data_IF_213548684044
#
_entry.id   IF_213548684044
#
_cell.length_a   1.000
_cell.length_b   1.000
_cell.length_c   1.000
_cell.angle_alpha   90.00
_cell.angle_beta   90.00
_cell.angle_gamma   90.00
#
_symmetry.space_group_name_H-M   'P 1'
#
loop_
_entity.id
_entity.type
_entity.pdbx_description
1 polymer ?
#
# COMPACT_ATOMS: atom_id res chain seq x y z
N UNK A 1 7.34 -2.78 -9.46
CA UNK A 1 7.76 -2.13 -7.63
C UNK A 1 7.02 -2.82 -6.80
N UNK A 2 7.42 -3.93 -5.89
CA UNK A 2 6.27 -4.08 -4.66
C UNK A 2 6.91 -3.21 -3.38
N UNK A 3 6.01 -2.93 -2.83
CA UNK A 3 6.23 -1.92 -1.85
C UNK A 3 5.24 -2.21 -0.61
N UNK A 4 5.57 -2.28 0.75
CA UNK A 4 5.10 -1.82 2.26
C UNK A 4 5.21 -0.78 2.88
N UNK A 5 3.66 -0.86 3.45
CA UNK A 5 3.19 0.86 4.08
C UNK A 5 2.86 0.14 5.66
N UNK A 6 3.35 0.22 6.78
CA UNK A 6 3.56 -0.05 8.07
C UNK A 6 2.33 0.96 8.28
N UNK A 7 1.72 0.01 9.33
CA UNK A 7 0.48 1.17 10.38
C UNK A 7 1.03 1.70 11.00
N UNK A 8 0.96 2.61 11.85
CA UNK A 8 0.87 3.40 13.16
C UNK A 8 0.60 2.53 14.22
N UNK A 9 -0.87 2.36 14.40
CA UNK A 9 -1.59 2.04 15.30
C UNK A 9 -1.52 0.60 15.70
N UNK A 10 -1.22 -0.47 15.01
CA UNK A 10 -1.10 -2.10 14.58
C UNK A 10 -0.01 -2.56 13.75
N UNK A 11 0.04 -3.87 14.40
CA UNK A 11 1.05 -4.84 13.26
C UNK A 11 0.68 -4.98 11.90
N UNK A 12 -0.66 -4.37 11.45
CA UNK A 12 -1.19 -4.48 10.39
C UNK A 12 -0.28 -3.54 9.37
N UNK A 13 -0.44 -4.39 7.91
CA UNK A 13 0.41 -3.52 6.95
C UNK A 13 -0.14 -3.47 5.41
N UNK A 14 0.00 -2.87 4.47
CA UNK A 14 -0.64 -2.89 3.44
C UNK A 14 0.84 -3.14 2.07
N UNK A 15 0.45 -4.16 1.57
CA UNK A 15 1.64 -4.40 0.54
C UNK A 15 0.94 -4.73 -0.90
N UNK A 16 1.47 -3.66 -1.52
CA UNK A 16 0.62 -3.67 -2.63
C UNK A 16 2.38 -3.17 -3.79
N UNK A 17 1.41 -3.43 -5.55
CA UNK A 17 2.31 -3.47 -6.23
C UNK A 17 2.31 -2.52 -7.32
N UNK A 18 3.04 -1.95 -8.28
CA UNK A 18 2.81 -0.56 -8.74
C UNK A 18 3.81 -1.25 -10.18
N UNK A 19 3.02 -0.08 -11.21
CA UNK A 19 3.89 -0.55 -12.84
C UNK A 19 4.45 1.46 -12.83
N UNK A 20 3.57 2.28 -12.46
CA UNK A 20 3.54 3.63 -12.25
C UNK A 20 4.79 4.13 -11.44
N UNK A 21 5.71 5.55 -11.75
CA UNK A 21 6.20 5.76 -10.63
C UNK A 21 5.58 6.21 -9.30
N UNK A 22 6.54 5.37 -8.36
CA UNK A 22 6.20 4.85 -6.60
C UNK A 22 5.23 6.55 -6.01
N UNK A 23 6.09 7.48 -6.45
CA UNK A 23 5.71 8.36 -5.56
C UNK A 23 4.27 8.83 -6.39
N UNK A 24 4.00 8.57 -7.49
CA UNK A 24 2.25 8.52 -8.14
C UNK A 24 1.20 7.65 -6.90
N UNK A 25 1.94 6.67 -6.91
CA UNK A 25 0.83 5.93 -6.22
C UNK A 25 1.03 5.99 -4.76
N UNK A 26 2.13 6.31 -4.11
CA UNK A 26 1.24 6.91 -3.08
C UNK A 26 0.59 8.40 -2.67
N UNK A 27 0.78 9.31 -3.75
CA UNK A 27 -0.05 10.26 -3.22
C UNK A 27 -1.17 9.51 -3.90
N UNK A 28 -1.82 9.01 -4.74
CA UNK A 28 -3.15 8.66 -4.98
C UNK A 28 -3.86 7.74 -3.57
N UNK A 29 -3.25 7.02 -3.07
CA UNK A 29 -3.48 6.60 -2.03
C UNK A 29 -3.97 7.77 -0.97
N UNK A 30 -3.10 8.42 -0.57
CA UNK A 30 -3.16 9.79 0.20
C UNK A 30 -4.52 10.56 -0.54
N UNK A 31 -4.45 10.75 -1.47
CA UNK A 31 -6.08 11.30 -1.75
C UNK A 31 -7.19 10.84 -1.88
N UNK A 32 -7.06 9.27 -2.06
CA UNK A 32 -7.95 8.24 -1.96
C UNK A 32 -8.70 8.58 -0.52
N UNK A 33 -7.74 8.84 0.79
CA UNK A 33 -7.94 8.73 2.11
C UNK A 33 -9.04 10.68 2.06
N UNK A 34 -8.29 11.52 1.69
CA UNK A 34 -9.34 12.54 1.81
C UNK A 34 -10.69 13.00 1.02
N UNK A 35 -10.60 11.76 -0.16
CA UNK A 35 -11.97 11.68 -0.64
C UNK A 35 -12.88 10.27 -0.05
N UNK A 36 -14.32 11.29 0.52
CA UNK A 36 -14.71 10.05 0.98
C UNK A 36 -15.32 9.04 -0.17
N UNK A 37 -14.88 8.27 -0.98
CA UNK A 37 -14.52 7.60 -1.80
C UNK A 37 -15.97 6.52 -1.43
N UNK A 38 -17.36 6.29 -2.47
CA UNK A 38 -18.03 5.94 -1.89
C UNK A 38 -17.47 3.52 -1.41
N UNK A 39 -16.07 3.39 -2.62
CA UNK A 39 -15.90 2.61 -2.24
C UNK A 39 -14.31 2.71 -2.26
N UNK A 40 -13.78 2.96 -0.66
CA UNK A 40 -12.85 3.12 -0.06
C UNK A 40 -12.04 1.99 -0.55
N UNK A 41 -10.37 2.43 -0.68
CA UNK A 41 -9.34 1.50 -0.67
C UNK A 41 -9.43 0.53 0.89
N UNK A 42 -8.23 -0.68 0.78
CA UNK A 42 -8.48 -1.34 1.87
C UNK A 42 -7.64 -0.65 2.75
N UNK A 43 -6.66 0.36 2.43
CA UNK A 43 -5.87 1.72 3.55
C UNK A 43 -7.06 2.47 3.90
N UNK A 44 -7.44 3.19 2.56
CA UNK A 44 -8.70 3.90 3.35
C UNK A 44 -9.95 3.55 4.26
N UNK A 45 -10.22 2.66 4.00
CA UNK A 45 -10.67 1.69 5.06
C UNK A 45 -10.72 1.46 6.18
N UNK A 46 -8.94 0.36 6.65
CA UNK A 46 -8.59 0.28 7.66
C UNK A 46 -8.43 1.59 8.36
N UNK A 47 -7.72 2.70 8.11
CA UNK A 47 -8.02 3.83 8.57
C UNK A 47 -9.13 4.53 9.10
N UNK A 48 -10.40 4.59 8.22
CA UNK A 48 -11.17 4.78 8.82
C UNK A 48 -11.97 3.99 10.01
N UNK A 49 -11.74 2.65 10.23
CA UNK A 49 -12.22 1.76 10.72
C UNK A 49 -12.11 1.52 11.90
N UNK A 50 -10.64 1.66 12.12
CA UNK A 50 -9.69 1.97 13.23
C UNK A 50 -9.07 2.77 14.05
N UNK A 51 -9.40 4.26 13.11
CA UNK A 51 -8.67 5.84 13.57
C UNK A 51 -7.41 5.51 13.72
N UNK A 52 -6.81 4.32 12.59
CA UNK A 52 -5.06 4.34 12.48
C UNK A 52 -4.69 5.19 11.05
N UNK A 53 -3.41 5.82 11.53
CA UNK A 53 -2.86 6.27 10.25
C UNK A 53 -1.84 5.30 9.70
N UNK A 54 -0.91 5.37 8.83
CA UNK A 54 0.04 4.57 8.14
C UNK A 54 1.28 5.38 7.96
N UNK A 55 2.39 5.16 8.07
CA UNK A 55 3.58 5.32 8.02
C UNK A 55 4.15 6.14 6.55
N UNK A 56 3.97 7.03 6.27
CA UNK A 56 3.81 7.73 4.58
C UNK A 56 5.15 7.70 4.46
N UNK A 57 5.90 8.53 4.95
CA UNK A 57 7.07 9.00 4.99
C UNK A 57 8.47 7.51 5.00
N UNK A 58 8.29 6.35 5.88
CA UNK A 58 8.89 5.38 6.01
C UNK A 58 8.45 4.01 5.04
N UNK A 59 8.14 4.19 3.57
CA UNK A 59 7.50 3.22 2.57
C UNK A 59 8.23 2.45 2.30
N UNK A 60 8.39 1.09 2.54
CA UNK A 60 9.40 -0.22 2.40
C UNK A 60 9.18 -0.75 1.00
N UNK A 61 10.34 -0.53 0.24
CA UNK A 61 10.54 -1.04 -1.29
C UNK A 61 10.91 -2.26 -1.15
N UNK A 62 10.19 -3.48 -1.04
CA UNK A 62 10.49 -4.94 -1.09
C UNK A 62 10.94 -5.34 -1.93
N UNK A 63 10.58 -5.19 -3.29
CA UNK A 63 11.08 -6.25 -4.98
C UNK A 63 11.46 -5.06 -5.89
N UNK A 64 11.85 -4.62 -6.68
CA UNK A 64 12.18 -4.07 -8.20
C UNK A 64 11.96 -5.21 -8.79
N UNK A 65 10.92 -5.42 -9.69
CA UNK A 65 10.78 -6.57 -10.45
C UNK A 65 9.62 -5.84 -12.08
N UNK A 66 10.41 -6.25 -13.39
CA UNK A 66 10.08 -5.94 -14.47
C UNK A 66 9.14 -6.48 -14.88
N UNK A 67 8.96 -7.78 -14.46
CA UNK A 67 8.42 -8.88 -15.27
C UNK A 67 6.93 -9.14 -14.96
N UNK A 68 5.54 -8.24 -14.87
CA UNK A 68 4.74 -8.42 -14.18
C UNK A 68 4.12 -9.68 -13.91
N UNK A 69 4.51 -10.58 -14.47
CA UNK A 69 4.34 -12.23 -13.98
C UNK A 69 4.61 -12.86 -12.25
N UNK A 70 6.28 -12.07 -12.41
CA UNK A 70 7.35 -12.27 -11.50
C UNK A 70 6.45 -11.45 -10.31
N UNK A 71 6.13 -10.06 -10.71
CA UNK A 71 5.88 -9.21 -9.37
C UNK A 71 4.72 -9.78 -8.82
N UNK A 72 3.79 -10.39 -9.50
CA UNK A 72 2.61 -10.50 -8.97
C UNK A 72 2.58 -11.92 -7.87
N UNK A 73 3.79 -12.86 -8.10
CA UNK A 73 4.07 -13.72 -7.08
C UNK A 73 4.81 -13.10 -6.11
N UNK A 74 5.75 -12.11 -6.50
CA UNK A 74 6.30 -11.13 -5.33
C UNK A 74 6.00 -10.71 -4.15
N UNK A 75 4.45 -10.39 -4.61
CA UNK A 75 3.44 -9.90 -4.02
C UNK A 75 2.67 -10.40 -3.53
N UNK A 76 2.13 -11.61 -3.64
CA UNK A 76 1.67 -12.56 -3.04
C UNK A 76 2.11 -13.12 -1.98
N UNK A 77 3.67 -13.37 -1.85
CA UNK A 77 4.72 -13.57 -1.24
C UNK A 77 4.73 -13.05 0.17
N UNK A 78 4.84 -12.39 -0.42
CA UNK A 78 5.10 -10.99 1.09
C UNK A 78 3.75 -10.46 1.00
N UNK A 79 2.58 -10.83 1.34
CA UNK A 79 1.42 -10.71 1.92
C UNK A 79 1.14 -11.88 2.56
N UNK A 80 1.51 -12.90 1.96
CA UNK A 80 1.46 -13.93 3.22
C UNK A 80 2.30 -13.81 4.27
N UNK A 81 3.66 -13.36 3.99
CA UNK A 81 4.87 -12.98 5.42
C UNK A 81 4.35 -12.24 6.53
#
# INVERSE_FOLDING_TARGET
MVYKISCNGCDASYVGQTKRRFNTRINEHKNDIKKRSRTPSVISDHRFTFDHDFEWNDVKIIDIESSYKKRLISEMVNIKK
#
